data_IF_274875884512
#
_entry.id   IF_274875884512
#
_cell.length_a   1.000
_cell.length_b   1.000
_cell.length_c   1.000
_cell.angle_alpha   90.00
_cell.angle_beta   90.00
_cell.angle_gamma   90.00
#
_symmetry.space_group_name_H-M   'P 1'
#
loop_
_entity.id
_entity.type
_entity.pdbx_description
1 polymer ?
#
# COMPACT_ATOMS: atom_id res chain seq x y z
N UNK A 1 15.26 -12.77 -13.58
CA UNK A 1 14.76 -13.78 -14.43
C UNK A 1 13.26 -13.55 -14.49
N UNK A 2 12.27 -13.33 -14.89
CA UNK A 2 12.04 -12.56 -16.56
C UNK A 2 11.20 -11.60 -16.25
N UNK A 3 11.18 -10.27 -16.49
CA UNK A 3 10.66 -9.54 -16.68
C UNK A 3 9.76 -8.88 -18.13
N UNK A 4 10.08 -9.75 -18.90
CA UNK A 4 9.81 -10.02 -20.45
C UNK A 4 8.47 -9.52 -20.67
N UNK A 5 7.22 -9.51 -20.33
CA UNK A 5 6.09 -9.43 -20.58
C UNK A 5 5.34 -8.35 -19.80
N UNK A 6 6.08 -7.17 -19.23
CA UNK A 6 5.40 -6.00 -18.65
C UNK A 6 5.03 -5.06 -19.81
N UNK A 7 5.59 -5.13 -21.09
CA UNK A 7 4.89 -3.93 -21.41
C UNK A 7 4.24 -4.75 -22.94
N UNK A 8 3.63 -6.04 -23.15
CA UNK A 8 2.82 -6.28 -23.86
C UNK A 8 1.34 -5.46 -23.48
N UNK A 9 0.39 -4.62 -23.95
CA UNK A 9 -0.84 -4.37 -23.91
C UNK A 9 -1.69 -5.64 -23.74
N UNK A 10 -2.38 -6.04 -23.07
CA UNK A 10 -3.58 -7.40 -23.26
C UNK A 10 -5.07 -6.10 -22.88
N UNK A 11 -5.89 -6.86 -22.88
CA UNK A 11 -7.66 -6.24 -22.75
C UNK A 11 -7.61 -5.91 -21.38
N UNK A 12 -6.77 -6.59 -20.38
CA UNK A 12 -6.45 -5.90 -19.04
C UNK A 12 -5.94 -4.70 -18.83
N UNK A 13 -5.03 -3.98 -19.76
CA UNK A 13 -3.91 -3.11 -19.41
C UNK A 13 -4.73 -1.66 -19.42
N UNK A 14 -5.16 -0.91 -17.91
CA UNK A 14 -5.70 -0.13 -17.91
C UNK A 14 -4.81 1.51 -17.71
N UNK A 15 -3.57 1.25 -17.37
CA UNK A 15 -2.90 2.30 -16.80
C UNK A 15 -1.74 2.74 -17.60
N UNK A 16 -1.50 3.96 -18.53
CA UNK A 16 -0.67 4.10 -19.76
C UNK A 16 0.30 5.05 -18.88
N UNK A 17 1.62 5.67 -19.29
CA UNK A 17 2.59 6.48 -19.11
C UNK A 17 2.51 7.26 -20.30
N UNK A 18 2.28 8.36 -20.97
CA UNK A 18 2.55 9.00 -22.10
C UNK A 18 3.93 10.34 -21.47
N UNK A 19 4.71 10.49 -22.49
CA UNK A 19 5.63 11.62 -22.42
C UNK A 19 6.12 11.88 -23.87
N UNK A 20 6.53 13.40 -23.69
CA UNK A 20 7.16 14.27 -24.69
C UNK A 20 8.47 15.03 -24.34
N UNK A 21 9.44 15.21 -25.49
CA UNK A 21 9.95 15.81 -25.44
C UNK A 21 10.47 16.60 -24.57
N UNK A 22 9.22 18.07 -24.65
CA UNK A 22 9.40 19.29 -23.86
C UNK A 22 8.62 18.98 -22.88
N UNK A 23 8.71 18.08 -22.21
CA UNK A 23 7.35 17.95 -21.20
C UNK A 23 6.39 18.15 -21.52
N UNK A 24 4.57 17.95 -20.42
CA UNK A 24 3.90 18.34 -20.53
C UNK A 24 3.72 19.49 -19.49
N UNK A 25 4.99 19.84 -18.66
CA UNK A 25 4.77 20.86 -17.76
C UNK A 25 4.56 22.34 -18.99
N UNK A 26 5.04 22.48 -20.21
CA UNK A 26 4.85 23.39 -20.79
C UNK A 26 3.51 23.43 -21.64
N UNK A 27 3.20 22.55 -22.23
CA UNK A 27 1.95 22.99 -22.60
C UNK A 27 0.41 22.53 -21.84
N UNK A 28 -0.10 23.74 -22.55
CA UNK A 28 -1.63 24.04 -21.86
C UNK A 28 -2.43 22.90 -21.52
N UNK A 29 -2.54 22.64 -20.46
CA UNK A 29 -3.47 21.98 -19.71
C UNK A 29 -5.18 21.35 -21.10
N UNK A 30 -5.48 22.74 -21.68
CA UNK A 30 -6.52 22.75 -21.80
C UNK A 30 -6.68 22.02 -23.85
N UNK A 31 -5.28 22.52 -23.86
CA UNK A 31 -4.80 21.86 -25.35
C UNK A 31 -4.79 20.06 -25.20
N UNK A 32 -3.75 19.65 -24.44
CA UNK A 32 -3.67 18.34 -24.08
C UNK A 32 -5.08 17.94 -23.79
N UNK A 33 -5.97 17.87 -23.06
CA UNK A 33 -7.24 17.69 -22.85
C UNK A 33 -8.13 17.36 -24.08
N UNK A 34 -8.19 18.54 -24.93
CA UNK A 34 -8.71 18.65 -26.34
C UNK A 34 -8.34 17.52 -27.18
N UNK A 35 -6.97 17.81 -27.08
CA UNK A 35 -6.27 16.68 -28.06
C UNK A 35 -6.67 14.84 -27.69
N UNK A 36 -6.44 15.11 -26.31
CA UNK A 36 -6.57 13.63 -25.41
C UNK A 36 -8.25 13.09 -25.91
N UNK A 37 -9.17 13.76 -25.79
CA UNK A 37 -10.67 13.32 -26.00
C UNK A 37 -11.51 13.35 -27.29
N UNK A 38 -10.16 14.25 -28.49
CA UNK A 38 -10.43 14.12 -30.02
C UNK A 38 -9.83 12.59 -30.45
N UNK A 39 -8.51 12.42 -29.76
CA UNK A 39 -8.15 10.93 -30.32
C UNK A 39 -7.73 9.84 -29.53
N UNK A 40 -8.34 9.74 -28.67
CA UNK A 40 -8.67 8.68 -27.72
C UNK A 40 -10.47 8.58 -27.25
N UNK A 41 -10.81 10.32 -26.79
CA UNK A 41 -12.10 9.84 -26.67
C UNK A 41 -11.79 10.06 -24.40
N UNK A 42 -13.31 10.08 -24.24
CA UNK A 42 -12.95 10.12 -22.74
C UNK A 42 -12.70 9.21 -22.05
N UNK A 43 -11.54 9.22 -21.20
CA UNK A 43 -10.31 8.80 -20.22
C UNK A 43 -10.80 8.69 -19.33
N UNK A 44 -10.74 7.91 -18.54
CA UNK A 44 -11.39 7.30 -17.02
C UNK A 44 -10.33 8.37 -15.71
N UNK A 45 -9.11 8.33 -16.34
CA UNK A 45 -8.20 9.57 -15.63
C UNK A 45 -7.14 10.19 -16.42
N UNK A 46 -6.98 11.85 -16.28
CA UNK A 46 -5.44 12.23 -16.53
C UNK A 46 -4.66 12.90 -15.39
N UNK A 47 -3.49 11.83 -15.12
CA UNK A 47 -3.25 12.98 -13.90
C UNK A 47 -1.57 13.03 -14.62
N UNK A 48 -1.27 14.07 -14.21
CA UNK A 48 0.63 14.75 -14.53
C UNK A 48 1.26 14.46 -13.35
N UNK A 49 2.23 13.87 -13.41
CA UNK A 49 3.06 13.49 -12.96
C UNK A 49 4.64 14.32 -12.32
N UNK A 50 5.05 14.31 -11.07
CA UNK A 50 6.53 15.18 -11.15
C UNK A 50 7.29 15.36 -11.99
N UNK A 51 7.59 14.41 -12.63
CA UNK A 51 8.29 14.26 -13.98
C UNK A 51 7.73 14.74 -15.15
N UNK A 52 6.59 15.53 -15.51
CA UNK A 52 6.29 16.15 -16.03
C UNK A 52 5.18 15.25 -17.05
N UNK A 53 5.21 13.79 -17.19
CA UNK A 53 4.26 12.88 -18.05
C UNK A 53 3.13 12.78 -17.65
N UNK A 54 2.03 12.31 -18.21
CA UNK A 54 1.07 11.74 -18.09
C UNK A 54 0.95 10.18 -17.58
N UNK A 55 0.04 10.37 -16.22
CA UNK A 55 -0.47 8.76 -16.02
C UNK A 55 -1.92 8.94 -16.55
N UNK A 56 -2.42 8.07 -17.52
CA UNK A 56 -3.51 7.86 -18.33
C UNK A 56 -3.95 6.92 -18.03
N UNK A 57 -5.67 6.78 -17.11
CA UNK A 57 -6.53 5.67 -17.18
C UNK A 57 -7.09 5.66 -17.67
N UNK A 58 -7.48 4.35 -18.97
CA UNK A 58 -8.08 4.04 -19.65
C UNK A 58 -9.56 3.68 -19.40
N UNK A 59 -10.88 3.75 -19.60
CA UNK A 59 -11.88 2.83 -19.35
C UNK A 59 -12.38 2.34 -20.42
N UNK A 60 -11.77 1.65 -21.66
CA UNK A 60 -11.87 0.26 -22.47
C UNK A 60 -10.65 -0.16 -23.37
N UNK A 61 -11.02 -1.47 -23.53
CA UNK A 61 -9.71 -1.86 -24.44
C UNK A 61 -9.41 -1.09 -25.51
N UNK A 62 -10.43 -0.59 -25.98
CA UNK A 62 -10.20 -0.03 -27.92
C UNK A 62 -9.52 1.38 -27.32
N UNK A 63 -9.24 2.36 -26.49
CA UNK A 63 -8.80 3.18 -26.05
C UNK A 63 -7.01 2.98 -25.59
N UNK A 64 -7.16 1.39 -25.00
CA UNK A 64 -5.67 1.11 -24.67
C UNK A 64 -4.94 0.44 -26.33
N UNK A 65 -6.05 0.55 -27.20
CA UNK A 65 -5.21 -0.19 -28.47
C UNK A 65 -4.74 0.86 -29.12
N UNK A 66 -5.54 2.05 -29.24
CA UNK A 66 -5.08 3.35 -29.70
C UNK A 66 -4.21 3.99 -28.84
N UNK A 67 -3.83 3.92 -27.77
CA UNK A 67 -3.21 4.82 -27.15
C UNK A 67 -1.32 4.15 -27.22
N UNK A 68 -1.79 2.47 -27.52
CA UNK A 68 -0.39 2.21 -27.72
C UNK A 68 0.40 2.14 -29.01
N UNK A 69 -0.25 2.36 -30.14
CA UNK A 69 0.03 2.99 -31.23
C UNK A 69 0.37 4.20 -31.26
N UNK A 70 -0.02 5.49 -30.64
CA UNK A 70 0.69 6.96 -30.17
C UNK A 70 1.17 7.20 -30.48
N UNK A 71 1.62 7.63 -31.57
CA UNK A 71 3.15 8.44 -31.72
C UNK A 71 3.01 9.97 -31.64
N UNK A 72 2.29 10.79 -32.29
CA UNK A 72 1.74 11.84 -32.10
C UNK A 72 0.42 12.42 -31.54
N UNK A 73 0.36 13.51 -31.05
CA UNK A 73 -0.76 13.93 -30.27
C UNK A 73 -0.87 15.24 -30.79
N UNK A 74 -1.65 15.95 -32.06
CA UNK A 74 -1.50 16.96 -32.84
C UNK A 74 -0.13 16.75 -33.40
N UNK A 75 0.17 18.05 -33.30
CA UNK A 75 1.89 18.50 -33.34
C UNK A 75 2.74 18.08 -32.69
N UNK A 76 2.24 17.38 -31.49
CA UNK A 76 3.57 17.18 -30.62
C UNK A 76 3.72 15.77 -30.11
N UNK A 77 4.92 15.67 -30.34
CA UNK A 77 5.46 14.26 -30.62
C UNK A 77 5.37 13.47 -29.00
N UNK A 78 4.52 12.43 -28.83
CA UNK A 78 4.92 11.18 -27.72
C UNK A 78 4.92 10.46 -27.99
N UNK A 79 5.56 9.79 -26.86
CA UNK A 79 5.80 8.22 -26.62
C UNK A 79 5.11 8.14 -25.18
N UNK A 80 4.30 6.55 -25.98
CA UNK A 80 3.85 5.88 -24.58
C UNK A 80 3.69 4.69 -24.56
N UNK A 81 3.77 4.43 -23.41
CA UNK A 81 4.10 2.89 -22.66
C UNK A 81 3.53 2.47 -21.26
N UNK A 82 2.98 1.23 -21.49
CA UNK A 82 2.46 0.90 -19.95
C UNK A 82 3.10 1.17 -19.26
N UNK A 83 2.09 1.25 -18.08
CA UNK A 83 2.65 1.71 -16.45
C UNK A 83 2.85 0.53 -15.91
N UNK A 84 4.58 0.56 -15.39
CA UNK A 84 5.07 -0.83 -14.91
C UNK A 84 4.90 -1.41 -13.82
N UNK A 85 3.45 -0.69 -13.27
CA UNK A 85 3.24 -1.57 -11.60
C UNK A 85 1.87 -1.24 -11.56
N UNK A 86 1.05 -0.25 -12.29
CA UNK A 86 -0.43 -0.20 -12.17
C UNK A 86 -1.08 -1.60 -12.76
N UNK A 87 -0.69 -1.69 -14.05
CA UNK A 87 -1.35 -3.01 -14.29
C UNK A 87 -1.35 -4.37 -13.70
N UNK A 88 -0.47 -4.02 -12.74
CA UNK A 88 -0.58 -5.92 -12.10
C UNK A 88 -0.85 -5.74 -10.40
N UNK A 89 -1.26 -6.64 -9.59
CA UNK A 89 -1.29 -6.92 -8.84
C UNK A 89 -0.72 -8.32 -8.30
N UNK A 90 -0.72 -8.28 -6.34
CA UNK A 90 -0.04 -9.27 -5.77
C UNK A 90 -0.60 -9.89 -5.01
N UNK A 91 -0.77 -11.33 -4.88
CA UNK A 91 -1.39 -11.86 -4.23
C UNK A 91 0.21 -12.97 -3.58
N UNK A 92 -0.25 -13.83 -2.43
CA UNK A 92 0.22 -14.43 -1.74
C UNK A 92 -0.89 -16.04 -1.54
N UNK A 93 -0.45 -16.69 -1.94
CA UNK A 93 -0.98 -18.33 -1.85
C UNK A 93 -0.30 -18.64 -1.21
N UNK A 94 -0.93 -20.08 -0.53
CA UNK A 94 0.08 -20.65 1.09
C UNK A 94 -0.45 -21.76 0.94
N UNK A 95 -0.21 -23.04 0.08
CA UNK A 95 -0.96 -24.39 -0.35
C UNK A 95 0.41 -25.28 -0.39
N UNK A 96 0.38 -25.97 0.49
CA UNK A 96 1.07 -27.16 0.86
C UNK A 96 1.59 -28.01 -0.49
N UNK A 97 0.48 -28.09 -1.21
CA UNK A 97 0.48 -29.23 -2.55
C UNK A 97 1.40 -28.38 -3.69
N UNK A 98 1.34 -27.04 -3.64
CA UNK A 98 2.57 -26.42 -4.66
C UNK A 98 3.72 -25.92 -4.35
N UNK A 99 4.50 -26.45 -3.01
CA UNK A 99 5.44 -26.82 -2.48
C UNK A 99 7.02 -26.86 -3.11
N UNK A 100 6.79 -27.90 -4.04
CA UNK A 100 7.21 -28.81 -4.57
C UNK A 100 7.81 -28.08 -6.28
N UNK A 101 6.67 -27.84 -6.65
CA UNK A 101 6.56 -27.13 -8.14
C UNK A 101 7.58 -25.49 -8.00
N UNK A 102 8.25 -25.54 -9.20
CA UNK A 102 8.92 -24.42 -9.87
C UNK A 102 8.29 -23.08 -9.86
N UNK A 103 8.77 -22.19 -10.09
CA UNK A 103 8.34 -21.22 -10.71
C UNK A 103 7.90 -21.07 -12.30
N UNK A 104 8.40 -21.77 -13.28
CA UNK A 104 8.35 -22.06 -14.04
C UNK A 104 6.91 -22.58 -14.58
N UNK A 105 6.50 -24.13 -13.64
CA UNK A 105 5.48 -24.66 -13.68
C UNK A 105 4.56 -24.18 -13.43
N UNK A 106 4.86 -22.96 -12.53
CA UNK A 106 3.37 -22.20 -11.88
C UNK A 106 2.95 -21.27 -12.92
N UNK A 107 4.21 -20.75 -13.46
CA UNK A 107 3.59 -20.01 -14.86
C UNK A 107 2.27 -20.77 -15.78
N UNK A 108 3.07 -21.23 -16.13
CA UNK A 108 2.32 -22.57 -17.29
C UNK A 108 1.14 -22.88 -16.92
N UNK A 109 0.73 -23.37 -15.90
CA UNK A 109 -0.18 -23.75 -15.16
C UNK A 109 -1.27 -22.79 -14.65
N UNK A 110 -0.95 -21.80 -14.64
CA UNK A 110 -1.68 -20.27 -13.72
C UNK A 110 -1.88 -19.48 -14.80
N UNK A 111 -1.21 -19.98 -16.37
CA UNK A 111 -1.17 -18.22 -17.10
C UNK A 111 -2.57 -18.29 -17.60
N UNK A 112 -3.60 -19.11 -18.00
CA UNK A 112 -4.86 -18.71 -17.92
C UNK A 112 -5.76 -17.69 -17.42
N UNK A 113 -5.46 -17.94 -15.93
CA UNK A 113 -5.45 -17.41 -14.70
C UNK A 113 -5.01 -15.63 -14.71
N UNK A 114 -4.72 -15.28 -15.72
CA UNK A 114 -3.78 -14.18 -15.62
C UNK A 114 -2.20 -14.26 -14.69
N UNK A 115 -1.89 -14.91 -14.33
CA UNK A 115 -0.52 -15.28 -13.37
C UNK A 115 0.64 -15.05 -14.31
N UNK A 116 1.96 -14.03 -14.16
CA UNK A 116 2.31 -13.50 -15.08
C UNK A 116 4.07 -13.86 -14.19
N UNK A 117 3.86 -14.05 -13.33
CA UNK A 117 5.18 -13.99 -12.26
C UNK A 117 5.13 -14.31 -10.88
N UNK A 118 5.61 -15.92 -10.54
CA UNK A 118 5.53 -16.29 -9.18
C UNK A 118 6.90 -16.10 -8.78
N UNK A 119 6.84 -15.96 -7.32
CA UNK A 119 7.72 -15.86 -6.35
C UNK A 119 7.53 -16.52 -5.07
N UNK A 120 8.70 -18.26 -5.46
CA UNK A 120 8.37 -18.35 -3.80
C UNK A 120 9.08 -17.65 -3.08
N UNK A 121 8.22 -17.34 -1.80
CA UNK A 121 8.93 -17.07 -0.27
C UNK A 121 10.31 -18.26 0.15
N UNK A 122 11.27 -18.00 0.42
CA UNK A 122 12.29 -18.88 1.29
C UNK A 122 12.74 -18.37 2.02
N UNK A 123 13.07 -19.59 3.25
CA UNK A 123 13.69 -19.04 4.58
C UNK A 123 14.75 -19.53 4.91
N UNK A 124 15.77 -18.56 5.40
CA UNK A 124 17.01 -18.73 5.52
C UNK A 124 17.26 -19.70 6.69
N UNK A 125 17.47 -21.36 6.83
CA UNK A 125 18.37 -21.98 7.84
C UNK A 125 19.46 -22.65 7.82
N UNK A 126 20.16 -22.13 8.78
CA UNK A 126 21.54 -22.36 8.56
C UNK A 126 22.63 -22.20 7.46
N UNK A 127 22.06 -21.02 7.12
CA UNK A 127 22.70 -20.51 5.64
C UNK A 127 22.21 -20.85 4.82
N UNK A 128 21.10 -21.84 4.41
CA UNK A 128 20.65 -22.58 3.28
C UNK A 128 19.57 -21.50 2.97
N UNK A 129 18.82 -21.92 1.71
CA UNK A 129 17.59 -21.47 1.57
C UNK A 129 16.64 -22.72 1.13
N UNK A 130 15.66 -22.43 2.52
CA UNK A 130 14.83 -23.28 2.06
C UNK A 130 13.40 -22.66 1.49
N UNK A 131 12.90 -23.51 0.65
CA UNK A 131 11.61 -23.33 -0.08
C UNK A 131 10.23 -23.19 1.00
N UNK A 132 9.83 -22.42 1.09
CA UNK A 132 8.28 -22.68 1.97
C UNK A 132 7.13 -22.30 0.91
N UNK A 133 5.66 -23.08 1.59
CA UNK A 133 4.45 -23.32 1.41
C UNK A 133 4.12 -21.95 0.38
N UNK A 134 4.62 -21.31 0.87
CA UNK A 134 4.18 -19.37 0.45
C UNK A 134 5.09 -18.91 -1.29
N UNK A 135 3.75 -18.46 -2.07
CA UNK A 135 4.36 -18.85 -3.29
C UNK A 135 3.64 -16.67 -3.31
N UNK A 136 4.16 -15.80 -3.68
CA UNK A 136 3.67 -14.43 -4.47
C UNK A 136 3.42 -14.60 -5.79
N UNK A 137 1.92 -14.80 -6.12
CA UNK A 137 1.63 -14.24 -7.31
C UNK A 137 1.37 -13.33 -7.89
N UNK A 138 1.93 -12.60 -9.09
CA UNK A 138 1.47 -11.35 -9.72
C UNK A 138 1.08 -11.55 -10.66
N UNK A 139 -0.27 -11.15 -11.19
CA UNK A 139 -1.26 -11.37 -12.35
C UNK A 139 -1.16 -10.03 -12.95
N UNK A 140 -1.35 -10.03 -14.15
CA UNK A 140 -1.47 -8.88 -15.47
C UNK A 140 -3.33 -8.04 -15.10
N UNK A 141 -3.72 -8.05 -13.92
CA UNK A 141 -4.58 -7.41 -14.01
C UNK A 141 -4.73 -6.30 -12.57
N UNK A 142 -5.16 -5.20 -12.81
CA UNK A 142 -5.30 -4.43 -11.67
C UNK A 142 -5.70 -4.65 -10.06
N UNK A 143 -6.70 -5.88 -10.65
CA UNK A 143 -7.49 -6.07 -8.78
C UNK A 143 -6.89 -7.16 -8.82
N UNK A 144 -6.93 -7.86 -8.01
CA UNK A 144 -6.25 -9.36 -7.30
C UNK A 144 -7.70 -10.22 -7.00
N UNK A 145 -7.72 -10.93 -7.39
CA UNK A 145 -8.81 -12.35 -7.44
C UNK A 145 -9.07 -12.82 -5.64
N UNK A 146 -9.93 -12.87 -5.46
CA UNK A 146 -10.11 -13.82 -4.23
C UNK A 146 -9.51 -14.85 -4.25
N UNK A 147 -9.46 -15.98 -5.09
CA UNK A 147 -8.84 -17.26 -5.19
C UNK A 147 -8.52 -17.34 -6.24
N UNK A 148 -7.85 -18.08 -6.72
CA UNK A 148 -7.75 -19.29 -8.10
C UNK A 148 -7.44 -20.74 -7.93
N UNK A 149 -7.53 -21.70 -9.33
CA UNK A 149 -7.71 -23.05 -9.21
C UNK A 149 -6.17 -23.41 -9.18
N UNK A 150 -5.68 -25.08 -8.67
CA UNK A 150 -4.59 -25.04 -9.09
C UNK A 150 -5.05 -26.82 -9.31
N UNK A 151 -5.14 -26.91 -10.40
CA UNK A 151 -5.64 -28.56 -10.50
C UNK A 151 -6.96 -28.40 -9.66
N UNK A 152 -7.14 -28.79 -9.12
CA UNK A 152 -8.33 -29.73 -8.11
C UNK A 152 -8.62 -28.69 -6.95
N UNK A 153 -7.61 -28.14 -6.48
CA UNK A 153 -7.76 -27.17 -5.26
C UNK A 153 -7.83 -25.40 -5.36
N UNK A 154 -8.83 -25.16 -4.69
CA UNK A 154 -9.02 -23.56 -4.60
C UNK A 154 -8.37 -23.06 -3.83
N UNK A 155 -7.35 -22.24 -4.33
CA UNK A 155 -6.51 -21.25 -2.99
C UNK A 155 -6.64 -20.13 -2.82
N UNK A 156 -7.26 -19.46 -1.58
CA UNK A 156 -7.41 -18.22 -1.31
C UNK A 156 -6.40 -17.63 -1.52
N UNK A 157 -6.00 -16.05 -2.19
CA UNK A 157 -5.46 -14.94 -2.27
C UNK A 157 -5.62 -14.04 -1.28
N UNK A 158 -4.44 -13.77 -0.55
CA UNK A 158 -4.20 -12.68 0.38
C UNK A 158 -3.51 -11.52 -0.24
N UNK A 159 -3.55 -10.34 -0.24
CA UNK A 159 -2.79 -9.30 -0.31
C UNK A 159 -1.77 -9.36 0.02
N UNK A 160 -0.40 -9.73 -1.23
CA UNK A 160 1.12 -9.47 -0.78
C UNK A 160 1.52 -8.05 -0.32
N UNK A 161 1.96 -7.56 0.96
CA UNK A 161 2.31 -6.29 1.84
C UNK A 161 3.83 -6.35 1.66
N UNK A 162 4.36 -5.81 1.16
CA UNK A 162 5.73 -5.78 1.05
C UNK A 162 6.37 -5.24 2.52
N UNK A 163 7.59 -5.53 2.44
CA UNK A 163 8.45 -4.81 3.51
C UNK A 163 8.73 -3.11 3.13
N UNK A 164 8.77 -2.07 4.13
CA UNK A 164 8.47 -0.95 3.59
C UNK A 164 10.23 -0.72 3.67
N UNK A 165 10.56 -0.35 2.57
CA UNK A 165 11.70 0.12 1.73
C UNK A 165 12.59 1.33 2.68
N UNK A 166 13.57 0.64 3.04
CA UNK A 166 15.02 1.52 3.91
C UNK A 166 16.17 1.53 2.95
N UNK A 167 16.35 2.96 2.86
CA UNK A 167 17.23 3.19 2.05
C UNK A 167 19.08 2.95 3.06
N UNK A 168 19.48 2.03 2.28
CA UNK A 168 20.74 1.32 2.78
C UNK A 168 21.87 2.53 3.03
N UNK A 169 21.85 3.99 2.33
CA UNK A 169 22.27 4.93 2.53
C UNK A 169 22.17 5.76 3.83
N UNK A 170 21.33 6.28 3.74
CA UNK A 170 20.57 7.16 4.60
C UNK A 170 19.82 6.23 5.65
N UNK A 171 19.41 5.34 5.27
CA UNK A 171 18.61 4.66 7.00
C UNK A 171 17.12 4.64 7.16
N UNK A 172 16.82 5.80 6.21
CA UNK A 172 15.17 6.32 6.15
C UNK A 172 14.49 5.57 5.43
N UNK A 173 13.05 5.25 6.07
CA UNK A 173 11.86 4.49 5.32
C UNK A 173 11.24 5.45 3.69
N UNK A 174 10.92 4.68 2.71
CA UNK A 174 9.90 5.49 1.74
C UNK A 174 10.86 5.52 0.82
N UNK A 175 12.36 5.93 0.24
CA UNK A 175 13.25 5.05 -0.66
C UNK A 175 14.08 4.51 -1.05
N UNK A 176 14.66 3.97 -2.53
CA UNK A 176 16.06 3.30 -2.46
C UNK A 176 17.28 4.27 -1.92
N UNK A 177 18.17 3.76 -2.52
CA UNK A 177 19.60 3.67 -2.28
C UNK A 177 20.00 5.21 -3.14
N UNK A 178 19.43 4.34 -4.59
CA UNK A 178 19.45 5.13 -5.82
C UNK A 178 19.05 6.35 -5.86
N UNK A 179 17.67 6.43 -5.39
CA UNK A 179 16.87 8.17 -5.06
C UNK A 179 17.41 8.69 -3.95
N UNK A 180 18.45 7.97 -2.85
CA UNK A 180 18.76 9.02 -2.06
C UNK A 180 19.89 10.13 -2.19
N UNK A 181 19.18 11.42 -1.80
CA UNK A 181 20.20 12.51 -1.71
C UNK A 181 20.82 12.93 -0.04
N UNK A 182 20.56 11.93 0.84
CA UNK A 182 21.01 11.95 1.64
C UNK A 182 22.47 11.37 1.87
N UNK A 183 23.34 11.55 3.23
CA UNK A 183 24.92 11.50 3.47
C UNK A 183 24.71 9.34 3.93
N UNK A 184 25.65 8.93 3.68
CA UNK A 184 25.63 7.18 4.34
C UNK A 184 25.55 7.59 5.90
N UNK A 185 24.63 6.66 6.31
CA UNK A 185 24.62 6.78 7.88
C UNK A 185 24.80 5.33 7.92
N UNK A 186 25.47 4.57 9.48
CA UNK A 186 25.54 3.59 10.02
C UNK A 186 24.25 3.18 10.43
N UNK A 187 23.63 1.74 10.12
CA UNK A 187 22.41 1.11 9.89
C UNK A 187 22.59 0.77 11.46
N UNK A 188 23.78 0.46 12.35
CA UNK A 188 23.64 0.31 13.96
C UNK A 188 23.19 1.27 14.64
N UNK A 189 24.70 2.14 14.20
CA UNK A 189 24.59 3.33 15.88
C UNK A 189 23.61 4.99 14.97
N UNK A 190 23.45 4.64 13.90
CA UNK A 190 23.30 6.18 12.88
C UNK A 190 23.80 7.62 12.96
N UNK A 191 25.38 7.03 13.05
CA UNK A 191 26.32 8.04 12.75
C UNK A 191 26.89 7.86 11.33
N UNK A 192 27.61 8.96 10.90
CA UNK A 192 27.98 9.05 9.83
C UNK A 192 29.94 8.50 10.00
N UNK A 193 30.32 8.28 8.49
CA UNK A 193 31.85 7.98 8.52
C UNK A 193 32.31 6.39 8.87
N UNK A 194 31.30 6.09 9.15
CA UNK A 194 31.50 4.27 8.71
C UNK A 194 30.48 3.27 8.09
N UNK A 195 30.78 2.20 7.56
CA UNK A 195 29.79 0.96 7.31
C UNK A 195 29.40 0.60 8.37
N UNK A 196 28.31 -0.52 8.31
CA UNK A 196 27.49 -1.25 9.90
C UNK A 196 28.75 -2.40 10.00
N UNK A 197 29.41 -3.03 9.04
CA UNK A 197 30.43 -3.82 9.28
C UNK A 197 31.72 -3.64 10.20
N UNK A 198 31.89 -2.03 9.93
CA UNK A 198 33.04 -1.43 10.48
C UNK A 198 32.84 -0.65 11.78
N UNK A 199 31.46 -1.10 12.80
CA UNK A 199 30.75 -0.83 13.35
C UNK A 199 31.51 -1.18 14.85
N UNK A 200 32.37 -0.26 15.35
CA UNK A 200 32.81 -0.58 17.28
C UNK A 200 31.53 -0.04 17.99
N UNK A 201 30.88 0.78 18.03
CA UNK A 201 29.51 1.33 18.81
C UNK A 201 28.97 0.04 19.82
N UNK A 202 28.62 -0.34 20.86
CA UNK A 202 28.18 -0.76 21.33
C UNK A 202 26.48 -0.72 21.39
N UNK A 203 26.36 0.56 21.55
CA UNK A 203 24.65 1.04 21.29
C UNK A 203 24.23 1.10 20.32
N UNK A 204 23.41 0.56 20.02
CA UNK A 204 22.36 0.36 18.89
C UNK A 204 21.27 1.76 18.67
N UNK A 205 21.54 2.59 17.67
CA UNK A 205 20.69 4.03 17.80
C UNK A 205 20.01 3.64 16.32
N UNK A 206 18.33 3.98 16.69
CA UNK A 206 17.53 3.76 14.69
C UNK A 206 17.47 5.41 14.84
N UNK A 207 17.77 5.02 13.10
CA UNK A 207 17.74 6.41 12.49
C UNK A 207 16.42 7.20 12.65
N UNK A 208 15.54 6.33 12.32
CA UNK A 208 13.91 6.71 12.32
C UNK A 208 12.98 7.30 13.92
N UNK A 209 12.79 6.42 14.50
CA UNK A 209 13.01 6.45 16.14
C UNK A 209 13.81 7.21 17.26
N UNK A 210 14.97 7.11 16.87
CA UNK A 210 15.81 7.42 18.24
C UNK A 210 16.01 6.01 19.08
N UNK A 211 15.17 5.06 18.87
CA UNK A 211 15.56 4.07 19.52
C UNK A 211 16.59 3.21 19.76
N UNK A 212 16.49 1.89 21.01
CA UNK A 212 17.96 1.06 21.25
C UNK A 212 17.61 0.37 20.25
N UNK A 213 17.82 -0.06 19.31
CA UNK A 213 17.91 -0.41 18.21
C UNK A 213 18.42 -0.51 16.75
N UNK A 214 18.92 -1.16 16.21
CA UNK A 214 19.58 -0.79 14.74
C UNK A 214 17.86 -0.49 13.47
N UNK A 215 18.71 0.37 12.75
CA UNK A 215 18.02 0.95 11.81
C UNK A 215 16.65 -0.49 10.81
N UNK A 216 17.40 -1.61 11.11
CA UNK A 216 16.80 -2.97 10.10
C UNK A 216 15.95 -3.38 11.20
N UNK A 217 16.03 -3.06 12.73
CA UNK A 217 15.13 -3.95 13.36
C UNK A 217 13.08 -3.49 13.01
N UNK A 218 12.49 -4.89 13.12
CA UNK A 218 11.28 -5.15 12.98
C UNK A 218 10.67 -4.36 13.97
N UNK A 219 11.08 -4.60 15.19
CA UNK A 219 10.36 -3.89 16.13
C UNK A 219 10.33 -2.36 16.25
N UNK A 220 10.94 -1.39 15.42
CA UNK A 220 11.00 0.18 15.12
C UNK A 220 9.09 0.56 15.18
N UNK A 221 9.26 1.30 15.89
CA UNK A 221 7.68 1.80 15.81
C UNK A 221 7.25 2.62 14.51
N UNK A 222 8.37 3.14 14.24
CA UNK A 222 8.20 3.69 12.50
C UNK A 222 8.29 2.42 11.42
N UNK A 223 8.78 1.48 11.65
CA UNK A 223 8.61 0.91 10.34
C UNK A 223 7.14 0.08 10.82
N UNK A 224 6.40 0.21 12.18
CA UNK A 224 5.27 -0.24 12.40
C UNK A 224 4.38 0.59 11.45
N UNK A 225 4.74 1.85 11.65
CA UNK A 225 3.89 2.54 10.96
C UNK A 225 3.77 2.54 9.46
N UNK A 226 4.82 2.48 8.66
CA UNK A 226 5.28 2.71 7.31
C UNK A 226 4.71 1.16 6.91
N UNK A 227 4.60 0.45 7.41
CA UNK A 227 4.30 -1.13 7.56
C UNK A 227 2.57 -1.15 7.42
N UNK A 228 2.15 -0.40 8.01
CA UNK A 228 0.53 -0.27 7.96
C UNK A 228 -0.27 0.58 7.30
N UNK A 229 0.96 1.81 6.88
CA UNK A 229 0.82 2.80 5.53
C UNK A 229 0.61 1.58 4.34
N UNK A 230 1.53 0.89 4.21
CA UNK A 230 1.62 0.40 3.31
C UNK A 230 0.08 -1.22 3.21
N UNK A 231 -0.38 -1.42 3.95
CA UNK A 231 -1.05 -2.56 3.86
C UNK A 231 -2.43 -1.47 3.54
N UNK A 232 -2.82 -0.22 4.48
CA UNK A 232 -3.91 0.73 4.09
C UNK A 232 -4.25 1.04 2.78
N UNK A 233 -2.73 1.28 1.90
CA UNK A 233 -2.33 1.35 0.34
C UNK A 233 -3.04 0.19 -0.40
N UNK A 234 -2.24 -0.32 -0.18
CA UNK A 234 -2.32 -1.94 -0.91
C UNK A 234 -4.16 -2.72 -0.50
N UNK A 235 -4.45 -2.76 0.81
CA UNK A 235 -5.79 -3.02 0.66
C UNK A 235 -7.36 -2.56 0.40
N UNK A 236 -6.84 -1.40 0.43
CA UNK A 236 -7.98 -0.19 0.04
C UNK A 236 -6.92 0.26 -1.53
N UNK A 237 -6.93 0.10 -2.03
CA UNK A 237 -6.33 0.57 -3.47
C UNK A 237 -5.96 2.43 -3.66
N UNK A 238 -5.39 2.67 -2.12
CA UNK A 238 -5.78 4.00 -2.41
C UNK A 238 -4.24 4.58 -2.91
N UNK A 239 -3.97 5.84 -3.31
CA UNK A 239 -2.88 6.49 -2.86
C UNK A 239 -2.21 6.46 -2.16
N UNK A 240 -0.30 6.56 -2.32
CA UNK A 240 0.37 6.31 -0.84
C UNK A 240 -0.01 7.83 0.30
N UNK A 241 -0.35 8.82 -0.63
CA UNK A 241 -0.42 10.19 0.63
C UNK A 241 -1.68 10.20 1.02
N UNK A 242 -2.76 9.54 0.76
CA UNK A 242 -4.33 8.87 1.19
C UNK A 242 -4.32 7.79 2.15
N UNK A 243 -3.15 6.88 2.22
CA UNK A 243 -2.93 5.81 2.70
C UNK A 243 -2.40 6.22 3.89
N UNK A 244 -1.28 7.10 3.99
CA UNK A 244 -0.63 7.83 5.03
C UNK A 244 -1.75 8.67 6.18
N UNK A 245 -2.57 9.98 5.33
CA UNK A 245 -3.64 10.45 6.21
C UNK A 245 -4.27 10.12 6.92
N UNK A 246 -5.01 8.15 6.32
CA UNK A 246 -5.61 7.69 7.33
C UNK A 246 -5.40 7.06 8.12
N UNK A 247 -3.99 6.67 8.02
CA UNK A 247 -3.25 5.91 9.25
C UNK A 247 -3.56 7.10 10.58
N UNK A 248 -2.90 8.47 9.93
CA UNK A 248 -2.72 9.29 10.44
C UNK A 248 -3.30 10.03 11.66
N UNK A 249 -4.35 9.77 10.95
CA UNK A 249 -5.91 10.29 11.55
C UNK A 249 -6.74 9.61 12.52
N UNK A 250 -6.25 8.02 12.28
CA UNK A 250 -6.73 7.13 13.37
C UNK A 250 -5.66 6.96 14.53
N UNK A 251 -4.26 7.59 14.74
CA UNK A 251 -3.95 7.56 16.00
C UNK A 251 -3.89 8.90 16.71
N UNK A 252 -3.74 8.66 17.91
CA UNK A 252 -4.37 9.93 19.02
C UNK A 252 -3.21 10.92 19.20
N UNK A 253 -3.77 12.49 18.58
CA UNK A 253 -3.13 13.26 18.28
C UNK A 253 -2.36 13.61 19.45
N UNK A 254 -1.09 13.61 20.49
CA UNK A 254 -0.76 13.98 21.84
C UNK A 254 -0.89 15.31 21.91
N UNK A 255 -1.90 15.29 23.10
CA UNK A 255 -1.99 16.22 23.82
C UNK A 255 -4.01 16.71 23.45
N UNK A 256 -4.28 16.74 22.49
CA UNK A 256 -5.51 16.66 22.18
C UNK A 256 -6.36 15.52 23.07
N UNK A 257 -7.73 15.74 23.83
CA UNK A 257 -8.35 15.10 25.24
C UNK A 257 -9.60 14.90 23.92
N UNK A 258 -10.17 13.84 24.30
CA UNK A 258 -11.10 13.42 23.27
C UNK A 258 -12.59 14.80 23.48
N UNK A 259 -12.62 15.15 25.09
CA UNK A 259 -13.24 17.00 25.27
C UNK A 259 -12.88 17.64 24.54
N UNK A 260 -11.53 17.71 24.38
CA UNK A 260 -11.10 18.96 23.53
C UNK A 260 -11.39 19.27 21.71
N UNK A 261 -11.63 18.11 21.67
CA UNK A 261 -11.73 17.34 19.84
C UNK A 261 -13.22 17.99 19.50
N UNK A 262 -14.05 17.59 20.50
CA UNK A 262 -15.73 18.06 20.91
C UNK A 262 -16.08 19.18 20.68
N UNK A 263 -15.18 20.08 21.53
CA UNK A 263 -15.50 21.72 21.90
C UNK A 263 -15.19 22.50 20.59
N UNK A 264 -14.02 21.95 19.71
CA UNK A 264 -13.85 22.54 18.30
C UNK A 264 -14.93 22.45 17.32
N UNK A 265 -16.02 21.63 17.17
CA UNK A 265 -17.47 21.86 16.68
C UNK A 265 -18.65 23.01 17.26
N UNK A 266 -17.87 23.86 17.72
CA UNK A 266 -18.81 24.79 18.30
C UNK A 266 -19.08 26.49 17.33
N UNK A 267 -17.92 26.49 16.45
CA UNK A 267 -18.15 28.05 16.64
C UNK A 267 -18.44 28.08 14.37
N UNK A 268 -19.24 27.13 14.19
CA UNK A 268 -20.39 26.55 13.05
C UNK A 268 -21.39 26.62 13.22
N UNK A 269 -22.08 27.35 13.69
CA UNK A 269 -23.70 27.72 13.34
C UNK A 269 -24.34 28.40 14.24
N UNK A 270 -25.17 29.22 13.72
CA UNK A 270 -26.30 30.04 13.93
C UNK A 270 -26.33 31.27 14.75
N UNK A 271 -26.04 32.83 14.08
CA UNK A 271 -26.75 33.79 14.88
C UNK A 271 -28.34 32.94 14.43
N UNK A 272 -29.15 32.65 15.59
CA UNK A 272 -30.47 33.52 15.03
C UNK A 272 -30.82 33.49 16.39
N UNK A 273 -31.29 35.50 16.65
CA UNK A 273 -32.15 36.07 17.62
C UNK A 273 -32.88 35.48 18.27
N UNK A 274 -33.13 35.18 19.10
CA UNK A 274 -34.13 34.46 20.00
C UNK A 274 -35.97 34.97 20.53
N UNK A 275 -36.44 35.50 19.67
CA UNK A 275 -37.92 36.15 19.85
C UNK A 275 -38.57 34.60 20.50
N UNK A 276 -38.58 34.73 21.65
CA UNK A 276 -40.23 34.68 22.42
C UNK A 276 -41.18 33.54 21.92
N UNK A 277 -40.98 31.95 22.73
CA UNK A 277 -41.64 31.69 23.04
C UNK A 277 -41.62 30.78 24.35
N UNK A 278 -42.71 31.41 25.52
CA UNK A 278 -42.58 30.87 26.60
C UNK A 278 -43.27 29.60 27.14
N UNK A 279 -42.57 28.48 27.41
CA UNK A 279 -43.34 27.92 28.93
C UNK A 279 -44.25 27.05 29.03
N UNK A 280 -43.35 25.95 29.85
CA UNK A 280 -44.12 24.65 30.39
C UNK A 280 -43.72 24.02 29.30
N UNK A 281 -43.17 22.20 30.32
CA UNK A 281 -43.94 21.98 31.88
C UNK A 281 -42.86 21.05 32.28
N UNK A 282 -42.56 21.26 33.52
CA UNK A 282 -41.31 20.39 34.15
C UNK A 282 -41.67 18.76 34.40
N UNK A 283 -40.94 17.65 34.09
CA UNK A 283 -41.06 16.32 34.86
C UNK A 283 -39.51 16.04 34.91
N UNK A 284 -39.11 16.27 36.55
CA UNK A 284 -38.41 15.73 37.15
C UNK A 284 -38.26 13.75 37.04
N UNK A 285 -37.26 13.21 36.75
CA UNK A 285 -36.97 11.62 37.44
C UNK A 285 -35.63 11.56 37.34
N UNK A 286 -35.61 11.21 38.32
CA UNK A 286 -34.25 10.98 38.98
C UNK A 286 -33.25 9.87 38.61
N UNK A 287 -32.08 9.71 38.93
CA UNK A 287 -31.45 8.41 38.41
C UNK A 287 -31.34 7.36 39.20
N UNK A 288 -31.66 6.04 39.02
CA UNK A 288 -31.57 4.70 39.72
C UNK A 288 -30.43 4.19 39.71
N UNK A 289 -29.55 3.94 40.34
CA UNK A 289 -28.10 3.27 41.07
C UNK A 289 -28.42 2.03 40.81
N UNK A 290 -27.97 0.81 40.20
CA UNK A 290 -27.78 -0.87 40.27
C UNK A 290 -27.13 -1.03 41.43
N UNK A 291 -28.05 -1.68 42.19
CA UNK A 291 -27.23 -2.63 43.59
C UNK A 291 -26.85 -3.95 42.93
N UNK A 292 -25.67 -4.55 44.07
CA UNK A 292 -25.15 -5.89 43.66
C UNK A 292 -25.08 -7.16 44.46
N UNK A 293 -25.08 -8.19 44.07
CA UNK A 293 -25.20 -9.46 44.48
C UNK A 293 -24.38 -10.47 43.71
N UNK A 294 -23.10 -11.35 44.83
CA UNK A 294 -22.69 -11.74 45.61
C UNK A 294 -22.61 -13.16 44.61
N UNK A 295 -21.38 -13.83 44.91
CA UNK A 295 -21.22 -15.36 44.83
C UNK A 295 -21.12 -16.05 45.48
N UNK A 296 -21.41 -17.19 45.58
CA UNK A 296 -20.23 -18.54 46.41
C UNK A 296 -19.96 -19.35 45.35
N UNK A 297 -18.82 -20.06 45.07
CA UNK A 297 -18.01 -20.99 45.32
C UNK A 297 -18.15 -22.33 45.30
N UNK A 298 -16.98 -22.90 45.16
CA UNK A 298 -16.75 -24.29 44.99
C UNK A 298 -16.73 -25.46 44.40
N UNK A 299 -15.66 -26.12 43.87
CA UNK A 299 -15.15 -27.53 43.41
C UNK A 299 -15.69 -28.47 44.28
N UNK A 300 -15.74 -29.98 43.82
CA UNK A 300 -14.53 -30.74 44.07
C UNK A 300 -13.77 -31.48 43.11
N UNK A 301 -13.35 -31.97 43.48
CA UNK A 301 -11.77 -33.04 42.51
C UNK A 301 -12.29 -34.42 42.81
N UNK A 302 -11.44 -35.12 42.09
CA UNK A 302 -11.26 -36.71 41.92
C UNK A 302 -11.83 -37.94 40.86
N UNK A 303 -11.48 -38.62 40.49
CA UNK A 303 -10.10 -39.65 40.46
C UNK A 303 -10.21 -40.27 38.86
N UNK A 304 -8.50 -40.94 39.08
CA UNK A 304 -8.07 -42.14 38.48
C UNK A 304 -8.59 -42.74 37.19
N UNK A 305 -7.96 -43.36 36.21
CA UNK A 305 -7.35 -44.32 35.39
C UNK A 305 -8.06 -45.51 35.57
N UNK A 306 -8.55 -46.86 34.56
CA UNK A 306 -6.88 -47.12 34.08
C UNK A 306 -7.08 -47.07 32.65
#
# INVERSE_FOLDING_TARGET
>A
MGLSNRTAVTEDTKFFIMSTPDTFHEVSPFLVHKLILSHIGDVKNVKKLKSGDLLIEVSNPNQAKTLSKLTKLGELKVNVSVHRNLNFSRGVISELGLKKHTESELVEELSEQKVCAPRRINIKCDGKLIPTQHVILTFSTTELPRSIKAGYLNCPLKHYIPNPVRCFKCQKFGHSQQACKGSKICAKCSISGHDSADCISDDAKCRNCQGPHPAFSRSCPQWALEKEILTAKIRKNISFAEARRLVSERSPKPGITYSSALKQCAYCGAHTNPENVKINSARSITPTTPVPSSNPSQLPKDASNP
#
